data_IF_274377063515
#
_entry.id   IF_274377063515
#
_cell.length_a   1.000
_cell.length_b   1.000
_cell.length_c   1.000
_cell.angle_alpha   90.00
_cell.angle_beta   90.00
_cell.angle_gamma   90.00
#
_symmetry.space_group_name_H-M   'P 1'
#
loop_
_entity.id
_entity.type
_entity.pdbx_description
1 polymer ?
#
# COMPACT_ATOMS: atom_id res chain seq x y z
N UNK A 1 7.26 -54.56 1.79
CA UNK A 1 6.95 -53.25 1.78
C UNK A 1 5.46 -52.83 2.43
N UNK A 2 4.91 -53.20 2.99
CA UNK A 2 3.70 -53.37 3.57
C UNK A 2 4.00 -52.20 5.16
N UNK A 3 4.84 -52.43 5.72
CA UNK A 3 5.30 -52.11 7.40
C UNK A 3 4.88 -50.75 7.31
N UNK A 4 5.20 -49.73 5.69
CA UNK A 4 5.34 -48.21 5.82
C UNK A 4 4.14 -47.78 5.75
N UNK A 5 3.45 -48.44 5.35
CA UNK A 5 2.08 -48.20 5.20
C UNK A 5 1.04 -47.60 6.38
N UNK A 6 1.10 -48.73 7.38
CA UNK A 6 0.39 -48.77 8.55
C UNK A 6 1.29 -47.58 9.56
N UNK A 7 2.27 -47.14 9.13
CA UNK A 7 2.70 -46.64 10.27
C UNK A 7 2.65 -44.30 9.84
N UNK A 8 2.27 -44.83 8.66
CA UNK A 8 1.62 -43.12 8.22
C UNK A 8 0.56 -42.46 8.62
N UNK A 9 -0.72 -43.42 9.36
CA UNK A 9 -1.42 -42.05 9.97
C UNK A 9 -1.16 -41.73 11.32
N UNK A 10 -0.43 -42.75 11.81
CA UNK A 10 0.38 -42.11 13.05
C UNK A 10 1.03 -40.85 13.49
N UNK A 11 2.08 -40.57 11.89
CA UNK A 11 2.18 -39.15 11.76
C UNK A 11 1.38 -38.23 11.48
N UNK A 12 0.39 -38.75 11.00
CA UNK A 12 -1.08 -37.69 10.38
C UNK A 12 -1.83 -37.43 11.47
N UNK A 13 -1.78 -37.77 12.83
CA UNK A 13 -2.76 -37.92 13.62
C UNK A 13 -2.24 -36.90 15.06
N UNK A 14 -1.17 -36.46 14.71
CA UNK A 14 -0.64 -35.15 15.66
C UNK A 14 -1.20 -34.03 15.41
N UNK A 15 -2.37 -33.64 16.08
CA UNK A 15 -2.56 -32.23 15.86
C UNK A 15 -1.10 -31.24 16.10
N UNK A 16 -0.58 -30.64 15.19
CA UNK A 16 0.51 -29.84 15.14
C UNK A 16 0.10 -28.21 15.56
N UNK A 17 -1.37 -28.33 16.11
CA UNK A 17 -1.81 -26.58 15.88
C UNK A 17 -2.41 -26.81 17.58
N UNK A 18 -2.24 -27.08 18.64
CA UNK A 18 -2.21 -26.47 20.15
C UNK A 18 -0.76 -25.20 20.31
N UNK A 19 -0.67 -24.48 19.74
CA UNK A 19 -0.23 -23.19 20.24
C UNK A 19 -0.88 -22.46 20.14
N UNK A 20 -1.84 -22.27 21.26
CA UNK A 20 -2.40 -21.05 21.83
C UNK A 20 -1.05 -20.41 22.06
N UNK A 21 -0.85 -19.51 21.16
CA UNK A 21 0.25 -18.07 21.48
C UNK A 21 -0.66 -16.90 21.34
N UNK A 22 -1.36 -16.59 22.85
CA UNK A 22 -1.95 -15.60 23.20
C UNK A 22 -0.57 -14.31 23.26
N UNK A 23 -0.29 -13.85 22.04
CA UNK A 23 0.18 -13.03 21.94
C UNK A 23 -0.77 -11.97 21.89
N UNK A 24 -0.96 -11.05 23.04
CA UNK A 24 -1.51 -10.00 23.42
C UNK A 24 -0.25 -8.68 22.77
N UNK A 25 -0.36 -8.26 21.94
CA UNK A 25 0.19 -7.39 21.19
C UNK A 25 -0.25 -6.43 21.28
N UNK A 26 0.12 -5.50 22.16
CA UNK A 26 -0.66 -3.94 22.15
C UNK A 26 -0.87 -3.44 20.88
N UNK A 27 -1.96 -3.50 20.08
CA UNK A 27 -1.91 -2.84 19.07
C UNK A 27 -2.22 -1.30 19.69
N UNK A 28 -1.02 -0.68 19.43
CA UNK A 28 -1.09 0.58 19.34
C UNK A 28 -1.87 0.74 17.87
N UNK A 29 -3.34 1.11 17.46
CA UNK A 29 -3.92 1.32 16.76
C UNK A 29 -4.21 3.23 16.72
N UNK A 30 -3.09 3.66 16.90
CA UNK A 30 -2.56 5.32 16.58
C UNK A 30 -2.09 5.26 14.89
N UNK A 31 -2.88 4.82 13.84
CA UNK A 31 -1.89 4.97 12.72
C UNK A 31 -1.62 6.71 12.41
N UNK A 32 0.00 6.63 12.62
CA UNK A 32 0.80 7.96 12.30
C UNK A 32 0.76 8.19 11.16
N UNK A 33 0.24 9.02 10.15
CA UNK A 33 0.80 9.42 8.86
C UNK A 33 1.99 9.65 8.99
N UNK A 34 2.78 8.77 8.73
CA UNK A 34 4.22 8.83 8.49
C UNK A 34 4.93 9.50 7.40
N UNK A 35 6.04 10.35 7.51
CA UNK A 35 6.20 11.46 6.56
C UNK A 35 7.31 10.21 5.11
N UNK A 36 6.91 10.56 4.14
CA UNK A 36 7.69 10.06 3.70
C UNK A 36 9.43 11.00 3.15
N UNK A 37 10.04 11.21 2.63
CA UNK A 37 11.13 12.07 2.22
C UNK A 37 11.16 11.62 0.40
N UNK A 38 10.43 13.22 -0.32
CA UNK A 38 10.71 13.41 -1.88
C UNK A 38 12.02 12.77 -2.48
N UNK A 39 11.72 11.67 -3.18
CA UNK A 39 12.60 11.02 -4.20
C UNK A 39 13.97 12.16 -5.07
N UNK A 40 13.73 12.89 -5.17
CA UNK A 40 14.44 14.17 -6.16
C UNK A 40 14.85 15.29 -5.17
N UNK A 41 14.12 15.98 -4.28
CA UNK A 41 14.78 16.84 -3.21
C UNK A 41 14.86 17.06 -1.77
N UNK A 42 14.63 15.62 -1.05
CA UNK A 42 14.37 15.25 0.28
C UNK A 42 13.80 15.71 1.44
N UNK A 43 13.06 16.79 0.99
CA UNK A 43 11.38 17.13 1.75
C UNK A 43 10.31 16.44 2.26
N UNK A 44 10.53 16.33 3.50
CA UNK A 44 9.32 15.40 3.82
C UNK A 44 7.63 15.43 4.05
N UNK A 45 7.64 14.84 2.64
CA UNK A 45 5.76 14.86 2.17
C UNK A 45 5.17 13.45 3.17
N UNK A 46 4.09 13.93 2.86
CA UNK A 46 2.79 12.48 3.26
C UNK A 46 2.93 11.55 2.02
N UNK A 47 2.91 10.14 2.15
CA UNK A 47 2.89 9.33 1.98
C UNK A 47 2.40 9.36 0.83
N UNK A 48 2.75 9.72 -0.52
CA UNK A 48 2.18 9.40 -1.88
C UNK A 48 2.83 8.15 -2.87
N UNK A 49 1.56 7.62 -3.77
CA UNK A 49 2.26 6.33 -4.59
C UNK A 49 3.75 6.98 -5.45
N UNK A 50 3.87 8.03 -5.73
CA UNK A 50 5.02 9.02 -6.68
C UNK A 50 6.20 8.84 -5.82
N UNK A 51 5.93 9.11 -4.15
CA UNK A 51 7.14 10.14 -3.47
C UNK A 51 7.82 10.96 -3.84
N UNK A 52 7.11 11.81 -4.55
CA UNK A 52 7.49 12.92 -5.22
C UNK A 52 6.57 14.22 -4.48
N UNK A 53 7.16 15.36 -3.90
CA UNK A 53 6.37 16.63 -3.52
C UNK A 53 6.08 17.30 -5.12
N UNK A 54 4.90 18.15 -4.81
CA UNK A 54 4.30 19.10 -5.24
C UNK A 54 5.07 19.73 -6.38
N UNK A 55 6.11 20.51 -6.06
CA UNK A 55 7.25 21.38 -6.67
C UNK A 55 7.78 20.03 -7.62
N UNK A 56 8.49 18.96 -7.28
CA UNK A 56 8.91 18.35 -7.74
C UNK A 56 8.40 17.69 -9.19
N UNK A 57 7.18 17.31 -8.57
CA UNK A 57 6.04 16.97 -10.00
C UNK A 57 6.33 17.68 -11.06
N UNK A 58 5.83 18.73 -11.51
CA UNK A 58 5.85 19.42 -12.85
C UNK A 58 6.70 19.21 -13.46
N UNK A 59 7.92 18.86 -13.01
CA UNK A 59 9.51 18.07 -13.69
C UNK A 59 9.69 16.94 -14.16
N UNK A 60 8.81 16.15 -13.50
CA UNK A 60 8.63 14.67 -14.22
C UNK A 60 7.03 14.63 -15.10
N UNK A 61 5.95 15.62 -14.51
CA UNK A 61 4.69 14.80 -15.55
C UNK A 61 4.39 16.26 -16.03
N UNK A 62 4.79 16.50 -17.80
CA UNK A 62 4.36 17.19 -18.55
C UNK A 62 2.92 17.73 -18.44
N UNK A 63 2.33 18.60 -17.16
CA UNK A 63 0.87 18.86 -17.98
C UNK A 63 0.62 19.53 -18.88
N UNK A 64 0.20 18.77 -19.74
CA UNK A 64 -0.51 19.63 -21.48
C UNK A 64 -0.65 20.53 -20.96
N UNK A 65 0.19 21.30 -21.96
CA UNK A 65 0.38 22.68 -22.36
C UNK A 65 -1.00 23.11 -22.98
N UNK A 66 -1.69 22.43 -23.35
CA UNK A 66 -2.63 22.83 -24.35
C UNK A 66 -4.04 22.60 -23.36
N UNK A 67 -4.16 22.53 -22.06
CA UNK A 67 -5.44 22.23 -21.45
C UNK A 67 -5.90 23.81 -21.20
N UNK A 68 -7.02 23.64 -22.14
CA UNK A 68 -7.67 25.68 -22.46
C UNK A 68 -8.04 26.13 -21.30
N UNK A 69 -7.23 26.70 -20.41
CA UNK A 69 -8.07 27.58 -19.17
C UNK A 69 -9.28 28.38 -19.28
N UNK A 70 -9.78 28.57 -20.59
CA UNK A 70 -10.90 29.35 -21.10
C UNK A 70 -11.79 28.29 -21.74
N UNK A 71 -12.79 28.38 -21.05
CA UNK A 71 -13.99 27.37 -22.03
C UNK A 71 -15.59 28.35 -22.18
N UNK A 72 -15.18 28.93 -23.64
CA UNK A 72 -16.40 29.75 -23.91
C UNK A 72 -17.37 28.99 -24.09
N UNK A 73 -18.74 29.32 -22.61
CA UNK A 73 -19.91 28.49 -22.54
C UNK A 73 -21.02 29.39 -23.63
N UNK A 74 -21.01 29.03 -25.15
CA UNK A 74 -22.02 29.63 -25.66
C UNK A 74 -23.40 29.07 -25.43
N UNK A 75 -24.18 30.11 -24.90
CA UNK A 75 -25.43 29.68 -23.87
C UNK A 75 -26.32 29.49 -25.19
N UNK A 76 -26.69 28.76 -25.46
CA UNK A 76 -27.75 27.97 -26.62
C UNK A 76 -28.85 28.98 -25.83
N UNK A 77 -29.92 29.34 -26.55
CA UNK A 77 -31.15 30.32 -26.23
C UNK A 77 -32.14 29.45 -25.57
N UNK A 78 -32.32 29.80 -24.00
CA UNK A 78 -33.14 29.78 -23.19
C UNK A 78 -34.74 30.55 -23.79
#
# INVERSE_FOLDING_TARGET
MILKLSYLPLILALPLSAVARESSMFRVHHQTIGRVPCCKCGIPTAPTAANMCVNCLPSEVDIPEGLQKHATLFGGNI
#
